data_IF_199360230328
#
_entry.id   IF_199360230328
#
_cell.length_a   1.000
_cell.length_b   1.000
_cell.length_c   1.000
_cell.angle_alpha   90.00
_cell.angle_beta   90.00
_cell.angle_gamma   90.00
#
_symmetry.space_group_name_H-M   'P 1'
#
loop_
_entity.id
_entity.type
_entity.pdbx_description
1 polymer ?
#
# COMPACT_ATOMS: atom_id res chain seq x y z
N UNK A 1 17.07 -9.23 -4.50
CA UNK A 1 16.14 -9.23 -3.57
C UNK A 1 15.60 -8.15 -2.53
N UNK A 2 14.48 -6.90 -3.51
CA UNK A 2 13.65 -6.17 -3.14
C UNK A 2 12.95 -6.18 -1.92
N UNK A 3 12.67 -5.76 -0.88
CA UNK A 3 11.68 -5.44 0.19
C UNK A 3 11.15 -4.14 0.46
N UNK A 4 9.93 -4.30 0.09
CA UNK A 4 8.99 -3.26 0.27
C UNK A 4 7.67 -3.74 1.13
N UNK A 5 7.16 -2.17 1.85
CA UNK A 5 6.39 -2.74 2.70
C UNK A 5 4.77 -1.88 2.53
N UNK A 6 3.82 -3.09 2.62
CA UNK A 6 2.67 -2.98 2.12
C UNK A 6 1.75 -2.33 3.62
N UNK A 7 1.09 -1.65 2.89
CA UNK A 7 -0.11 -1.12 4.07
C UNK A 7 -1.44 -1.23 3.44
N UNK A 8 -2.29 -1.96 4.05
CA UNK A 8 -3.60 -2.48 3.78
C UNK A 8 -4.64 -1.23 4.25
N UNK A 9 -5.54 -1.18 3.46
CA UNK A 9 -6.66 -0.18 4.46
C UNK A 9 -7.87 -0.19 3.82
N UNK A 10 -9.21 -0.56 4.54
CA UNK A 10 -10.16 -1.14 4.06
C UNK A 10 -11.03 -0.46 3.56
N UNK A 11 -11.48 -0.56 2.71
CA UNK A 11 -12.32 0.06 1.83
C UNK A 11 -13.81 0.55 2.17
N UNK A 12 -13.67 2.14 2.26
CA UNK A 12 -15.16 2.23 2.72
C UNK A 12 -16.35 2.83 1.89
N UNK A 13 -15.22 3.31 0.71
CA UNK A 13 -16.33 4.27 -0.34
C UNK A 13 -17.96 3.47 -0.65
N UNK A 14 -18.86 4.84 -0.86
CA UNK A 14 -19.93 4.40 -1.18
C UNK A 14 -20.15 3.97 -3.00
N UNK A 15 -20.15 2.69 -2.84
CA UNK A 15 -20.50 2.24 -4.43
C UNK A 15 -19.08 1.00 -4.36
N UNK A 16 -17.98 0.99 -3.18
CA UNK A 16 -17.02 0.00 -2.68
C UNK A 16 -17.57 -1.65 -2.66
N UNK A 17 -17.76 -2.84 -2.80
CA UNK A 17 -17.95 -3.43 -2.25
C UNK A 17 -17.68 -4.18 -0.83
N UNK A 18 -18.28 -4.71 0.16
CA UNK A 18 -17.63 -4.88 1.03
C UNK A 18 -16.57 -5.80 1.64
N UNK A 19 -15.88 -5.52 2.01
CA UNK A 19 -14.56 -6.81 2.23
C UNK A 19 -13.10 -6.22 1.39
N UNK A 20 -13.34 -5.50 0.51
CA UNK A 20 -12.13 -4.95 -0.43
C UNK A 20 -11.46 -4.15 0.57
N UNK A 21 -10.07 -4.68 0.34
CA UNK A 21 -9.14 -3.75 0.80
C UNK A 21 -7.96 -2.82 -0.19
N UNK A 22 -7.52 -1.76 0.01
CA UNK A 22 -6.43 -1.22 -0.73
C UNK A 22 -5.11 -1.61 -0.17
N UNK A 23 -3.78 -2.29 -1.10
CA UNK A 23 -3.05 -2.66 -1.05
C UNK A 23 -2.06 -1.58 -1.20
N UNK A 24 -1.19 -0.51 -0.54
CA UNK A 24 -0.72 1.11 -0.65
C UNK A 24 0.90 0.50 -0.51
N UNK A 25 1.79 0.37 -1.31
CA UNK A 25 3.44 0.56 -1.34
C UNK A 25 3.60 1.80 -1.24
N UNK A 26 3.90 2.18 -0.21
CA UNK A 26 3.87 3.58 0.37
C UNK A 26 5.30 4.24 -0.63
N UNK A 27 6.56 3.83 -0.44
CA UNK A 27 7.54 3.95 -1.04
C UNK A 27 7.81 3.70 -2.72
N UNK A 28 6.69 3.10 -3.34
CA UNK A 28 7.00 3.32 -4.43
C UNK A 28 5.93 4.13 -5.12
N UNK A 29 4.73 5.11 -4.26
CA UNK A 29 3.52 5.26 -4.52
C UNK A 29 2.41 4.54 -5.77
N UNK A 30 2.52 3.05 -5.53
CA UNK A 30 1.43 2.56 -5.80
C UNK A 30 0.65 1.81 -5.21
N UNK A 31 -0.68 2.19 -5.63
CA UNK A 31 -1.98 1.38 -4.99
C UNK A 31 -2.67 0.40 -5.76
N UNK A 32 -2.94 -0.73 -5.35
CA UNK A 32 -3.84 -1.33 -5.79
C UNK A 32 -4.92 -1.52 -4.82
N UNK A 33 -5.65 -2.73 -5.32
CA UNK A 33 -7.13 -3.12 -4.53
C UNK A 33 -7.02 -5.14 -4.42
N UNK A 34 -8.20 -5.51 -3.91
CA UNK A 34 -8.36 -6.87 -3.78
C UNK A 34 -9.54 -6.90 -2.99
N UNK A 35 -10.37 -8.46 -2.91
CA UNK A 35 -10.62 -8.82 -1.89
C UNK A 35 -10.04 -9.52 -0.86
N UNK A 36 -10.71 -8.92 0.30
CA UNK A 36 -9.85 -9.17 1.42
C UNK A 36 -8.20 -8.98 1.69
N UNK A 37 -7.29 -9.20 2.44
CA UNK A 37 -6.33 -9.04 2.95
C UNK A 37 -5.46 -9.76 1.83
N UNK A 38 -5.52 -11.13 1.76
CA UNK A 38 -5.14 -11.80 0.98
C UNK A 38 -5.07 -11.65 -0.78
N UNK A 39 -6.34 -11.22 -1.15
CA UNK A 39 -6.66 -10.55 -2.48
C UNK A 39 -5.90 -9.34 -2.57
N UNK A 40 -5.80 -8.66 -1.83
CA UNK A 40 -4.79 -7.08 -1.73
C UNK A 40 -3.68 -7.73 -1.69
N UNK A 41 -2.94 -8.41 -1.25
CA UNK A 41 -1.92 -9.11 -1.18
C UNK A 41 -1.23 -9.41 -2.53
N UNK A 42 -2.30 -10.51 -3.34
CA UNK A 42 -1.93 -11.12 -4.05
C UNK A 42 -2.33 -10.13 -5.64
N UNK A 43 -3.13 -8.93 -5.43
CA UNK A 43 -2.93 -7.71 -6.90
C UNK A 43 -1.58 -7.19 -6.31
N UNK A 44 -1.30 -6.75 -4.95
CA UNK A 44 -0.36 -6.11 -5.15
C UNK A 44 1.01 -6.27 -5.48
N UNK A 45 1.39 -7.80 -5.49
CA UNK A 45 2.26 -8.84 -5.56
C UNK A 45 2.84 -8.71 -7.05
N UNK A 46 1.46 -8.89 -7.78
CA UNK A 46 1.39 -8.74 -9.09
C UNK A 46 1.74 -7.34 -10.06
N UNK A 47 1.03 -6.83 -9.35
CA UNK A 47 1.53 -5.00 -9.22
C UNK A 47 2.93 -5.02 -9.48
N UNK A 48 3.41 -5.07 -8.65
CA UNK A 48 4.99 -5.27 -8.13
C UNK A 48 6.10 -5.96 -8.86
N UNK A 49 5.61 -6.58 -9.85
CA UNK A 49 5.91 -8.06 -10.76
C UNK A 49 6.28 -7.02 -11.90
N UNK A 50 5.01 -6.54 -12.39
CA UNK A 50 5.08 -5.41 -13.51
C UNK A 50 5.88 -4.35 -13.79
N UNK A 51 5.43 -3.27 -12.63
CA UNK A 51 6.02 -2.30 -12.47
C UNK A 51 7.62 -2.42 -12.06
N UNK A 52 8.20 -3.95 -11.74
CA UNK A 52 9.84 -4.03 -11.69
C UNK A 52 10.34 -4.27 -13.26
N UNK A 53 9.44 -5.09 -13.93
CA UNK A 53 9.81 -5.31 -15.33
C UNK A 53 9.69 -4.17 -15.91
N UNK A 54 8.95 -3.15 -16.27
CA UNK A 54 8.43 -1.69 -16.45
C UNK A 54 9.74 -1.26 -16.39
N UNK A 55 10.59 -0.97 -15.15
CA UNK A 55 11.82 -0.50 -14.48
C UNK A 55 12.97 -0.81 -15.13
N UNK A 56 13.24 -1.97 -15.66
CA UNK A 56 14.58 -3.00 -16.05
C UNK A 56 14.21 -2.67 -17.62
N UNK A 57 13.15 -2.52 -18.18
CA UNK A 57 13.03 -2.49 -19.41
C UNK A 57 13.74 -1.45 -20.27
N UNK A 58 13.12 -0.12 -19.07
CA UNK A 58 13.22 1.12 -19.57
C UNK A 58 14.82 1.66 -19.13
N UNK A 59 15.67 0.59 -17.86
CA UNK A 59 16.99 1.08 -17.33
C UNK A 59 17.05 1.84 -16.42
N UNK A 60 15.67 2.13 -15.90
CA UNK A 60 15.72 3.05 -14.89
C UNK A 60 15.85 2.66 -13.71
N UNK A 61 16.13 3.47 -12.42
CA UNK A 61 16.41 2.98 -11.26
C UNK A 61 15.59 2.39 -10.33
N UNK A 62 16.07 1.31 -9.39
CA UNK A 62 14.65 0.61 -8.75
C UNK A 62 14.84 1.47 -7.14
N UNK A 63 13.96 2.25 -6.56
CA UNK A 63 14.67 2.44 -5.66
C UNK A 63 14.56 1.28 -4.31
N UNK A 64 15.72 1.54 -3.35
CA UNK A 64 15.42 0.63 -2.09
C UNK A 64 14.91 1.01 -0.78
N UNK A 65 13.66 0.93 -0.04
CA UNK A 65 13.23 1.02 1.06
C UNK A 65 14.41 1.24 2.28
N UNK A 66 14.15 1.62 3.02
CA UNK A 66 14.70 1.42 3.99
C UNK A 66 14.07 0.91 5.17
N UNK A 67 14.36 0.56 6.38
CA UNK A 67 13.57 0.12 7.63
C UNK A 67 12.60 1.27 7.42
N UNK A 68 11.75 1.02 7.97
CA UNK A 68 9.74 1.65 7.77
C UNK A 68 9.38 1.06 8.93
N UNK A 69 8.72 2.19 10.00
CA UNK A 69 7.40 1.50 11.22
C UNK A 69 6.29 2.05 10.88
N UNK A 70 5.30 1.14 11.30
CA UNK A 70 3.83 2.01 11.21
C UNK A 70 3.68 1.96 12.03
N UNK A 71 2.77 2.96 12.51
CA UNK A 71 1.38 2.99 13.70
C UNK A 71 0.35 3.62 13.33
N UNK A 72 -0.30 3.59 14.41
CA UNK A 72 -1.97 4.54 14.42
C UNK A 72 -1.76 5.30 15.67
N UNK A 73 -2.50 6.71 15.02
CA UNK A 73 -2.52 6.83 16.53
C UNK A 73 -3.65 7.66 16.54
N UNK A 74 -4.62 7.84 17.83
CA UNK A 74 -6.08 8.09 17.84
C UNK A 74 -5.69 9.74 18.44
N UNK A 75 -6.64 10.50 17.78
CA UNK A 75 -6.45 12.06 18.16
C UNK A 75 -7.72 12.35 18.30
N UNK A 76 -8.42 12.66 19.78
CA UNK A 76 -9.26 13.01 20.44
C UNK A 76 -9.71 14.42 19.58
N UNK A 77 -10.91 14.55 19.28
CA UNK A 77 -11.54 15.81 18.84
C UNK A 77 -11.47 16.71 19.43
N UNK A 78 -11.23 17.05 20.78
CA UNK A 78 -10.80 18.36 20.96
C UNK A 78 -9.59 18.24 21.95
N UNK A 79 -8.57 19.42 21.40
CA UNK A 79 -7.43 19.53 22.17
C UNK A 79 -8.32 20.23 23.52
N UNK A 80 -7.90 19.86 24.32
CA UNK A 80 -8.03 20.33 25.92
C UNK A 80 -6.91 21.44 25.84
N UNK A 81 -7.31 22.85 25.60
CA UNK A 81 -6.80 23.86 25.83
C UNK A 81 -6.84 24.23 27.20
N UNK A 82 -5.67 24.28 28.40
CA UNK A 82 -5.80 24.21 29.55
C UNK A 82 -5.28 25.25 29.96
#
# INVERSE_FOLDING_TARGET
MHRYSILFEEITDPGFPDGWYYAIVPMLNLTTHGKGIEGARAAVMDLLQLWFAEKQAHGEEIPVEPAVFFTQVDIPDALQVV
#
